data_IF_938619348585
#
_entry.id   IF_938619348585
#
_cell.length_a   1.000
_cell.length_b   1.000
_cell.length_c   1.000
_cell.angle_alpha   90.00
_cell.angle_beta   90.00
_cell.angle_gamma   90.00
#
_symmetry.space_group_name_H-M   'P 1'
#
loop_
_entity.id
_entity.type
_entity.pdbx_description
1 polymer ?
#
# COMPACT_ATOMS: atom_id res chain seq x y z
N UNK A 1 -14.15 5.22 36.00
CA UNK A 1 -13.39 6.28 35.75
C UNK A 1 -13.81 7.40 35.34
N UNK A 2 -15.12 7.83 35.50
CA UNK A 2 -15.52 9.25 35.28
C UNK A 2 -15.06 10.03 36.58
N UNK A 3 -15.54 9.53 37.42
CA UNK A 3 -15.02 10.45 38.73
C UNK A 3 -12.86 10.34 38.63
N UNK A 4 -12.31 9.82 37.88
CA UNK A 4 -10.51 9.71 38.20
C UNK A 4 -10.42 11.06 37.19
N UNK A 5 -11.05 11.47 36.51
CA UNK A 5 -10.71 12.58 35.69
C UNK A 5 -11.34 13.98 35.42
N UNK A 6 -12.24 14.05 36.35
CA UNK A 6 -13.20 14.99 36.64
C UNK A 6 -12.39 16.57 36.92
N UNK A 7 -11.73 16.55 37.07
CA UNK A 7 -10.63 17.93 37.25
C UNK A 7 -9.47 17.93 36.31
N UNK A 8 -9.68 16.95 35.60
CA UNK A 8 -8.21 17.07 34.48
C UNK A 8 -8.34 17.95 33.23
N UNK A 9 -7.79 18.79 32.90
CA UNK A 9 -8.53 19.71 31.44
C UNK A 9 -7.95 18.50 30.31
N UNK A 10 -9.04 18.69 29.26
CA UNK A 10 -8.81 18.01 27.74
C UNK A 10 -7.51 18.58 27.36
N UNK A 11 -6.82 17.25 26.62
CA UNK A 11 -5.23 17.26 25.76
C UNK A 11 -5.59 18.54 25.10
N UNK A 12 -4.85 19.26 24.99
CA UNK A 12 -4.34 20.62 24.00
C UNK A 12 -4.30 19.77 23.00
N UNK A 13 -4.96 19.76 21.71
CA UNK A 13 -4.22 19.29 20.04
C UNK A 13 -3.47 20.13 19.63
N UNK A 14 -2.15 19.48 19.22
CA UNK A 14 -1.17 20.44 18.70
C UNK A 14 -1.72 20.89 17.29
N UNK A 15 -1.09 22.02 17.09
CA UNK A 15 -1.20 22.13 15.48
C UNK A 15 -0.28 21.01 14.51
N UNK A 16 -1.13 20.64 13.65
CA UNK A 16 -0.47 19.69 12.54
C UNK A 16 -0.44 19.97 11.38
N UNK A 17 0.41 20.52 10.78
CA UNK A 17 0.89 21.01 9.67
C UNK A 17 0.44 19.79 8.43
N UNK A 18 -0.40 20.84 7.67
CA UNK A 18 -0.81 19.93 5.81
C UNK A 18 0.27 19.16 5.65
N UNK A 19 0.44 17.71 5.35
CA UNK A 19 1.16 16.91 4.65
C UNK A 19 0.80 15.73 4.23
N UNK A 20 1.49 15.15 2.94
CA UNK A 20 0.76 14.02 2.07
C UNK A 20 1.37 12.95 3.25
N UNK A 21 0.24 12.03 4.06
CA UNK A 21 0.54 11.03 4.97
C UNK A 21 0.10 9.99 4.57
N UNK A 22 0.93 9.08 4.03
CA UNK A 22 0.46 7.88 3.89
C UNK A 22 0.98 6.76 5.10
N UNK A 23 1.01 5.70 4.87
CA UNK A 23 1.20 4.51 5.58
C UNK A 23 0.83 3.38 5.21
N UNK A 24 1.90 2.23 5.43
CA UNK A 24 1.94 0.92 5.42
C UNK A 24 1.66 0.27 6.87
N UNK A 25 2.38 -0.61 7.21
CA UNK A 25 2.68 -1.01 8.96
C UNK A 25 3.33 0.28 9.74
N UNK A 26 4.13 0.54 8.45
CA UNK A 26 4.71 1.92 9.21
C UNK A 26 4.56 3.75 8.55
N UNK A 27 4.78 4.54 9.25
CA UNK A 27 3.88 5.67 8.39
C UNK A 27 5.00 6.24 7.23
N UNK A 28 5.15 6.79 6.37
CA UNK A 28 5.38 7.64 5.61
C UNK A 28 4.41 9.01 5.81
N UNK A 29 5.40 10.20 6.05
CA UNK A 29 5.33 11.39 5.72
C UNK A 29 5.87 11.97 4.74
N UNK A 30 5.22 12.92 4.03
CA UNK A 30 5.88 13.33 2.72
C UNK A 30 5.78 14.86 2.95
N UNK A 31 6.60 15.75 3.01
CA UNK A 31 6.66 17.21 3.56
C UNK A 31 7.92 18.02 3.05
N UNK A 32 8.11 18.79 2.99
CA UNK A 32 9.38 19.89 2.25
C UNK A 32 10.26 19.77 2.47
N UNK A 33 10.89 19.31 3.75
CA UNK A 33 12.25 18.64 3.99
C UNK A 33 12.47 17.22 3.38
N UNK A 34 11.41 16.43 2.66
CA UNK A 34 11.79 15.26 2.47
C UNK A 34 12.51 14.97 0.97
N UNK A 35 13.30 14.23 0.93
CA UNK A 35 13.96 13.60 -0.25
C UNK A 35 13.52 13.37 -1.23
N UNK A 36 13.56 13.35 -2.74
CA UNK A 36 12.55 11.65 -3.70
C UNK A 36 12.00 10.75 -3.00
N UNK A 37 11.10 10.85 -3.43
CA UNK A 37 10.06 9.06 -2.63
C UNK A 37 9.87 8.20 -4.00
N UNK A 38 10.59 6.98 -4.04
CA UNK A 38 10.71 6.29 -4.65
C UNK A 38 9.61 5.13 -4.78
N UNK A 39 8.96 5.05 -5.73
CA UNK A 39 7.82 3.96 -6.44
C UNK A 39 8.49 3.09 -7.02
N UNK A 40 7.71 1.87 -6.42
CA UNK A 40 8.35 0.64 -7.34
C UNK A 40 7.11 0.17 -7.77
N UNK A 41 7.62 0.25 -9.53
CA UNK A 41 6.22 -0.58 -10.36
C UNK A 41 6.74 -1.17 -10.99
N UNK A 42 7.75 -2.33 -10.22
CA UNK A 42 7.49 -3.54 -11.18
C UNK A 42 6.80 -4.58 -10.84
N UNK A 43 5.68 -4.38 -10.33
CA UNK A 43 4.59 -5.07 -9.83
C UNK A 43 3.64 -5.09 -10.49
N UNK A 44 3.49 -4.57 -11.89
CA UNK A 44 2.70 -4.29 -13.05
C UNK A 44 2.76 -5.01 -13.87
N UNK A 45 1.34 -5.61 -13.99
CA UNK A 45 0.83 -7.03 -15.05
C UNK A 45 0.86 -6.34 -16.57
N UNK A 46 0.67 -4.90 -16.98
CA UNK A 46 0.91 -4.53 -18.35
C UNK A 46 2.58 -4.16 -18.40
N UNK A 47 3.20 -3.63 -17.47
CA UNK A 47 4.47 -3.40 -17.58
C UNK A 47 5.56 -4.34 -17.95
N UNK A 48 5.56 -5.39 -16.86
CA UNK A 48 6.59 -6.40 -16.48
C UNK A 48 6.25 -7.90 -16.66
N UNK A 49 7.06 -7.98 -17.73
CA UNK A 49 6.84 -9.79 -18.93
C UNK A 49 7.06 -10.34 -17.72
N UNK A 50 7.80 -10.26 -16.83
CA UNK A 50 8.10 -11.25 -15.86
C UNK A 50 6.89 -11.22 -14.82
N UNK A 51 6.42 -10.60 -14.14
CA UNK A 51 5.11 -10.14 -13.03
C UNK A 51 4.17 -10.77 -13.70
N UNK A 52 3.68 -10.63 -15.33
CA UNK A 52 2.45 -10.66 -15.74
C UNK A 52 2.53 -11.88 -15.67
N UNK A 53 3.62 -13.23 -16.08
CA UNK A 53 3.78 -14.47 -16.44
C UNK A 53 3.77 -14.88 -14.99
N UNK A 54 4.27 -14.35 -13.92
CA UNK A 54 3.86 -14.93 -12.57
C UNK A 54 2.60 -14.84 -11.73
N UNK A 55 2.12 -14.02 -12.43
CA UNK A 55 -0.30 -13.81 -11.98
C UNK A 55 -0.56 -14.95 -12.67
N UNK A 56 -0.48 -15.08 -14.29
CA UNK A 56 -0.81 -15.71 -15.06
C UNK A 56 -0.74 -17.77 -14.44
N UNK A 57 0.47 -17.98 -14.24
CA UNK A 57 0.79 -19.08 -13.97
C UNK A 57 0.40 -19.51 -12.14
N UNK A 58 -0.33 -17.99 -11.79
CA UNK A 58 -0.82 -18.18 -10.38
C UNK A 58 0.83 -18.54 -9.38
N UNK A 59 1.98 -17.90 -9.63
CA UNK A 59 2.84 -18.59 -8.83
C UNK A 59 3.12 -16.82 -8.03
N UNK A 60 2.17 -17.23 -7.07
CA UNK A 60 1.94 -15.64 -5.99
C UNK A 60 3.36 -15.41 -5.20
N UNK A 61 4.08 -16.91 -4.83
CA UNK A 61 5.17 -16.47 -3.90
C UNK A 61 6.54 -15.91 -4.46
N UNK A 62 6.75 -16.23 -5.55
CA UNK A 62 7.72 -15.40 -6.41
C UNK A 62 7.04 -14.13 -7.00
N UNK A 63 5.84 -13.80 -6.97
CA UNK A 63 5.58 -12.25 -7.26
C UNK A 63 5.54 -11.46 -6.30
N UNK A 64 5.38 -12.40 -4.40
CA UNK A 64 5.82 -11.29 -3.17
C UNK A 64 7.10 -11.04 -3.18
N UNK A 65 8.40 -11.85 -3.91
CA UNK A 65 9.51 -11.64 -3.91
C UNK A 65 10.02 -10.38 -4.81
N UNK A 66 9.12 -10.45 -6.10
CA UNK A 66 9.24 -9.37 -7.09
C UNK A 66 8.91 -7.48 -5.92
N UNK A 67 8.06 -8.02 -5.33
CA UNK A 67 7.39 -6.49 -4.53
C UNK A 67 8.62 -6.36 -3.14
N UNK A 68 9.08 -7.41 -2.51
CA UNK A 68 9.97 -7.32 -1.32
C UNK A 68 11.20 -7.22 -2.06
N UNK A 69 11.85 -7.74 -3.06
CA UNK A 69 12.69 -6.58 -3.73
C UNK A 69 12.90 -5.50 -4.02
N UNK A 70 12.09 -4.86 -4.37
CA UNK A 70 11.50 -3.41 -4.78
C UNK A 70 11.59 -2.58 -3.24
N UNK A 71 11.16 -3.29 -2.35
CA UNK A 71 11.29 -2.87 -0.87
C UNK A 71 12.57 -2.44 -0.39
N UNK A 72 12.86 -3.99 -0.52
CA UNK A 72 15.08 -4.02 0.07
C UNK A 72 15.81 -3.29 -1.01
N UNK A 73 15.11 -2.57 -2.00
CA UNK A 73 16.16 -1.98 -2.97
C UNK A 73 15.99 -0.39 -2.70
N UNK A 74 15.07 -0.24 -2.07
CA UNK A 74 14.85 1.50 -1.22
C UNK A 74 13.33 2.06 -1.45
N UNK A 75 12.23 1.40 -2.63
CA UNK A 75 11.26 1.76 -2.71
C UNK A 75 10.66 2.22 -1.52
N UNK A 76 9.88 3.35 -1.26
CA UNK A 76 9.26 3.70 -0.29
C UNK A 76 7.86 3.58 -0.47
N UNK A 77 7.05 3.13 -1.37
CA UNK A 77 6.08 3.17 -2.07
C UNK A 77 6.50 1.76 -3.15
N UNK A 78 4.96 0.98 -3.03
CA UNK A 78 4.94 -0.11 -4.35
C UNK A 78 3.59 0.13 -4.87
N UNK A 79 3.67 -0.15 -6.23
CA UNK A 79 2.85 0.33 -6.90
C UNK A 79 2.03 -1.01 -7.56
N UNK A 80 0.99 -1.65 -7.70
CA UNK A 80 0.34 -2.68 -7.82
C UNK A 80 -0.78 -2.49 -8.86
N UNK A 81 -0.07 -3.47 -9.90
CA UNK A 81 -1.18 -3.12 -11.38
C UNK A 81 -1.95 -4.88 -11.70
N UNK A 82 -2.53 -4.73 -11.76
CA UNK A 82 -3.29 -6.18 -11.69
C UNK A 82 -4.38 -5.86 -13.10
N UNK A 83 -3.92 -5.24 -13.71
CA UNK A 83 -5.10 -5.05 -15.50
C UNK A 83 -4.40 -5.44 -16.27
N UNK A 84 -5.45 -6.70 -16.75
CA UNK A 84 -5.16 -7.08 -18.23
C UNK A 84 -6.59 -7.79 -18.73
N UNK A 85 -6.86 -8.19 -19.75
CA UNK A 85 -7.35 -8.31 -20.47
C UNK A 85 -7.99 -9.79 -20.41
N UNK A 86 -7.22 -10.73 -20.03
CA UNK A 86 -7.70 -12.31 -19.86
C UNK A 86 -7.62 -12.43 -18.10
N UNK A 87 -7.58 -11.09 -17.06
CA UNK A 87 -7.60 -11.91 -15.60
C UNK A 87 -8.38 -10.81 -15.28
N UNK A 88 -9.32 -11.72 -14.28
CA UNK A 88 -9.71 -10.93 -13.53
C UNK A 88 -9.00 -9.81 -12.39
N UNK A 89 -8.89 -9.31 -12.79
CA UNK A 89 -8.11 -7.49 -12.29
C UNK A 89 -8.42 -7.69 -10.72
N UNK A 90 -9.75 -7.82 -10.73
CA UNK A 90 -10.40 -7.33 -9.16
C UNK A 90 -10.19 -8.35 -8.27
N UNK A 91 -10.13 -10.12 -8.29
CA UNK A 91 -9.96 -10.74 -7.85
C UNK A 91 -8.21 -11.52 -7.80
N UNK A 92 -7.48 -10.72 -8.54
CA UNK A 92 -6.04 -10.56 -8.49
C UNK A 92 -5.67 -9.90 -7.83
N UNK A 93 -6.16 -8.38 -7.86
CA UNK A 93 -5.79 -7.49 -6.77
C UNK A 93 -6.05 -7.55 -5.56
N UNK A 94 -7.67 -8.17 -4.94
CA UNK A 94 -7.47 -8.73 -3.51
C UNK A 94 -6.52 -9.57 -3.24
N UNK A 95 -6.88 -10.84 -3.80
CA UNK A 95 -5.78 -11.82 -3.60
C UNK A 95 -4.65 -11.31 -3.42
N UNK A 96 -3.47 -10.67 -3.92
CA UNK A 96 -2.60 -10.20 -4.40
C UNK A 96 -2.38 -9.16 -2.90
N UNK A 97 -3.45 -8.18 -2.88
CA UNK A 97 -3.10 -7.18 -1.72
C UNK A 97 -3.25 -8.27 -0.64
N UNK A 98 -4.09 -9.31 -0.15
CA UNK A 98 -4.04 -9.96 1.11
C UNK A 98 -3.03 -10.93 1.55
N UNK A 99 -2.37 -11.31 0.14
CA UNK A 99 -1.14 -12.03 0.30
C UNK A 99 0.21 -10.98 0.96
N UNK A 100 0.04 -9.45 0.33
CA UNK A 100 1.44 -8.73 0.76
C UNK A 100 0.80 -8.80 2.33
N UNK A 101 -0.54 -8.33 2.95
CA UNK A 101 -0.84 -8.03 4.23
C UNK A 101 -0.70 -9.32 5.15
N UNK A 102 -0.07 -10.24 5.01
CA UNK A 102 0.82 -11.28 5.87
C UNK A 102 1.99 -11.58 5.46
N UNK A 103 2.84 -10.37 4.70
CA UNK A 103 4.30 -10.24 4.80
C UNK A 103 5.00 -8.77 5.31
N UNK A 104 4.87 -8.78 6.37
CA UNK A 104 5.52 -7.64 7.16
C UNK A 104 6.49 -6.53 6.48
N UNK A 105 7.54 -7.63 5.77
CA UNK A 105 8.35 -6.41 4.94
C UNK A 105 8.09 -5.87 4.13
N UNK A 106 7.29 -6.51 3.27
CA UNK A 106 6.08 -5.87 1.97
C UNK A 106 5.04 -4.84 2.83
N UNK A 107 4.23 -5.21 3.49
CA UNK A 107 3.52 -4.94 3.81
C UNK A 107 3.76 -3.26 4.83
N UNK A 108 5.06 -3.01 5.31
CA UNK A 108 5.71 -1.87 5.77
C UNK A 108 5.36 -0.41 5.04
N UNK A 109 5.97 -0.58 4.04
CA UNK A 109 5.52 -0.01 2.83
C UNK A 109 4.01 0.66 2.53
N UNK A 110 3.59 2.01 2.24
CA UNK A 110 2.49 1.99 1.36
C UNK A 110 2.56 1.25 -0.03
N UNK A 111 0.53 1.29 -0.34
CA UNK A 111 1.02 0.41 -1.22
C UNK A 111 0.01 1.32 -2.40
N UNK A 112 0.18 1.89 -3.35
CA UNK A 112 0.01 2.50 -4.52
C UNK A 112 -0.86 1.64 -5.43
N UNK A 113 -2.50 2.00 -5.22
CA UNK A 113 -3.24 0.78 -6.50
C UNK A 113 -3.69 1.51 -7.53
N UNK A 114 -2.70 0.48 -8.97
CA UNK A 114 -3.00 1.56 -9.99
C UNK A 114 -4.14 0.58 -10.84
N UNK A 115 -5.33 0.86 -11.09
CA UNK A 115 -6.17 0.23 -12.15
C UNK A 115 -6.93 1.66 -12.93
N UNK A 116 -7.57 0.84 -13.87
CA UNK A 116 -8.52 1.62 -15.13
C UNK A 116 -9.97 1.44 -14.25
N UNK A 117 -9.93 0.82 -13.67
CA UNK A 117 -11.17 0.34 -13.07
C UNK A 117 -11.80 0.56 -11.48
N UNK A 118 -12.65 1.25 -11.91
CA UNK A 118 -12.96 2.16 -10.47
C UNK A 118 -13.45 1.02 -9.24
N UNK A 119 -13.98 -0.58 -9.39
CA UNK A 119 -13.98 -1.15 -8.75
C UNK A 119 -13.21 -2.19 -8.29
N UNK A 120 -12.16 -1.68 -8.98
CA UNK A 120 -10.55 -2.44 -8.07
C UNK A 120 -10.42 -1.29 -6.93
N UNK A 121 -10.64 -0.13 -7.29
CA UNK A 121 -10.14 1.18 -6.82
C UNK A 121 -11.00 0.83 -5.21
N UNK A 122 -12.27 0.58 -5.46
CA UNK A 122 -13.27 0.68 -4.15
C UNK A 122 -12.80 0.07 -3.24
N UNK A 123 -12.53 -1.44 -3.55
CA UNK A 123 -12.23 -3.01 -2.74
C UNK A 123 -10.74 -2.69 -2.02
N UNK A 124 -9.80 -1.38 -2.29
CA UNK A 124 -8.94 -1.11 -1.27
C UNK A 124 -9.27 -0.60 0.37
N UNK A 125 -10.65 -0.12 0.36
CA UNK A 125 -10.76 0.08 1.74
C UNK A 125 -11.35 -0.65 2.47
N UNK A 126 -11.43 -2.15 2.11
CA UNK A 126 -11.68 -3.26 2.77
C UNK A 126 -10.59 -4.46 3.30
N UNK A 127 -9.59 -4.03 2.40
CA UNK A 127 -8.34 -4.68 2.76
C UNK A 127 -7.23 -3.97 3.13
N UNK A 128 -6.83 -2.36 3.04
CA UNK A 128 -5.99 -1.89 3.12
C UNK A 128 -6.09 -0.26 4.47
N UNK A 129 -6.28 -0.92 5.30
CA UNK A 129 -7.35 0.50 5.92
C UNK A 129 -5.79 1.74 6.78
N UNK A 130 -4.69 1.29 6.29
CA UNK A 130 -3.25 2.74 6.56
C UNK A 130 -3.74 3.68 5.85
N UNK A 131 -4.58 3.97 4.36
CA UNK A 131 -4.19 5.03 3.76
C UNK A 131 -4.47 6.25 4.12
N UNK A 132 -5.68 6.88 5.27
CA UNK A 132 -6.16 7.68 5.25
C UNK A 132 -6.33 8.80 6.45
N UNK A 133 -5.03 9.19 7.18
CA UNK A 133 -4.53 10.20 7.97
C UNK A 133 -4.39 11.51 7.17
N UNK A 134 -5.26 12.50 7.90
CA UNK A 134 -5.31 13.77 7.24
C UNK A 134 -4.32 14.52 8.39
#
# INVERSE_FOLDING_TARGET
MSRAVEDLPPRKLPDIPVACRLSGLEPLNIGDDSLFVNVGERTNVTGSAKFKRLIKEEKYSEALDVARQQVESGAQIIDINMDEGMLDAEAAMVRFLSLIAGEPDIARVPIMIDSSKWEVIEKRAEVHSGQRHR
#
